data_IF_199359077529
#
_entry.id   IF_199359077529
#
_cell.length_a   1.000
_cell.length_b   1.000
_cell.length_c   1.000
_cell.angle_alpha   90.00
_cell.angle_beta   90.00
_cell.angle_gamma   90.00
#
_symmetry.space_group_name_H-M   'P 1'
#
loop_
_entity.id
_entity.type
_entity.pdbx_description
1 polymer ?
#
# COMPACT_ATOMS: atom_id res chain seq x y z
N UNK A 1 -8.42 23.46 8.25
CA UNK A 1 -7.73 22.76 7.85
C UNK A 1 -7.80 21.43 7.45
N UNK A 2 -8.15 20.71 6.95
CA UNK A 2 -8.54 19.44 6.58
C UNK A 2 -7.28 18.21 6.77
N UNK A 3 -7.33 17.40 7.66
CA UNK A 3 -6.27 16.30 8.01
C UNK A 3 -6.79 15.38 7.26
N UNK A 4 -7.27 15.58 5.93
CA UNK A 4 -7.42 14.29 5.20
C UNK A 4 -5.84 13.55 4.98
N UNK A 5 -6.82 11.99 5.29
CA UNK A 5 -5.24 11.58 5.41
C UNK A 5 -5.61 10.47 3.68
N UNK A 6 -4.21 10.30 3.25
CA UNK A 6 -4.06 9.33 2.10
C UNK A 6 -4.14 7.85 1.69
N UNK A 7 -4.26 7.30 1.04
CA UNK A 7 -4.51 5.94 0.92
C UNK A 7 -4.29 5.46 -0.59
N UNK A 8 -2.90 4.63 -0.31
CA UNK A 8 -2.66 4.25 -1.69
C UNK A 8 -3.19 2.96 -2.20
N UNK A 9 -3.98 2.86 -3.04
CA UNK A 9 -4.49 0.95 -3.06
C UNK A 9 -4.03 0.52 -4.12
N UNK A 10 -2.85 -0.26 -3.95
CA UNK A 10 -2.58 -1.37 -5.02
C UNK A 10 -3.11 -2.11 -5.03
N UNK A 11 -3.60 -1.81 -6.63
CA UNK A 11 -4.68 -3.61 -6.79
C UNK A 11 -4.96 -3.08 -8.70
N UNK A 12 -4.91 -4.35 -9.29
CA UNK A 12 -5.11 -4.67 -10.64
C UNK A 12 -6.57 -4.67 -11.11
N UNK A 13 -7.41 -5.26 -9.74
CA UNK A 13 -8.76 -5.42 -10.70
C UNK A 13 -10.22 -4.73 -9.80
N UNK A 14 -9.92 -4.34 -8.56
CA UNK A 14 -10.83 -4.30 -7.12
C UNK A 14 -10.64 -2.88 -7.18
N UNK A 15 -11.60 -2.00 -7.45
CA UNK A 15 -12.34 -0.62 -7.72
C UNK A 15 -12.35 -0.06 -6.45
N UNK A 16 -11.58 0.48 -5.50
CA UNK A 16 -11.50 1.22 -4.42
C UNK A 16 -13.06 1.91 -3.87
N UNK A 17 -13.32 2.40 -4.81
CA UNK A 17 -14.72 3.53 -4.86
C UNK A 17 -15.76 2.49 -5.06
N UNK A 18 -16.01 1.13 -5.33
CA UNK A 18 -16.62 0.52 -5.32
C UNK A 18 -16.98 -0.29 -4.28
N UNK A 19 -17.71 -0.71 -3.98
CA UNK A 19 -18.44 -2.11 -2.67
C UNK A 19 -17.87 -3.05 -2.95
N UNK A 20 -17.30 -3.79 -2.29
CA UNK A 20 -17.26 -3.91 -0.92
C UNK A 20 -16.12 -3.14 -0.20
N UNK A 21 -14.75 -2.86 -1.56
CA UNK A 21 -13.95 -2.24 -1.22
C UNK A 21 -13.58 -0.49 -0.51
N UNK A 22 -14.35 -0.27 -1.07
CA UNK A 22 -14.95 1.37 -0.38
C UNK A 22 -15.20 1.19 1.55
N UNK A 23 -16.03 0.04 1.42
CA UNK A 23 -15.91 0.11 3.10
C UNK A 23 -14.86 -0.43 3.82
N UNK A 24 -14.70 -1.07 3.20
CA UNK A 24 -13.37 -1.90 3.66
C UNK A 24 -12.16 -1.04 3.98
N UNK A 25 -11.63 0.12 3.11
CA UNK A 25 -11.09 0.83 3.26
C UNK A 25 -11.51 2.30 4.49
N UNK A 26 -12.40 2.58 4.63
CA UNK A 26 -12.79 3.23 5.33
C UNK A 26 -13.20 2.41 6.64
N UNK A 27 -13.60 1.24 7.06
CA UNK A 27 -13.06 0.57 8.26
C UNK A 27 -11.86 0.32 8.77
N UNK A 28 -11.04 0.63 8.09
CA UNK A 28 -9.34 0.39 8.58
C UNK A 28 -8.67 1.90 8.58
N UNK A 29 -8.96 2.62 7.26
CA UNK A 29 -8.11 4.16 7.15
C UNK A 29 -8.95 5.13 7.60
N UNK A 30 -10.15 5.17 7.87
CA UNK A 30 -11.58 6.26 8.35
C UNK A 30 -11.90 6.71 6.70
N UNK A 31 -13.28 7.48 7.06
CA UNK A 31 -13.74 8.21 5.79
C UNK A 31 -13.52 9.56 4.93
N UNK A 32 -12.76 9.68 6.13
CA UNK A 32 -12.11 11.18 4.99
C UNK A 32 -10.59 11.02 4.55
N UNK A 33 -10.80 10.55 3.55
CA UNK A 33 -9.09 9.94 2.75
C UNK A 33 -9.57 10.08 1.48
N UNK A 34 -8.61 10.30 1.19
CA UNK A 34 -8.50 10.59 -0.69
C UNK A 34 -7.13 9.18 -0.68
N UNK A 35 -8.17 8.08 -2.08
CA UNK A 35 -7.70 7.57 -2.48
C UNK A 35 -6.85 7.72 -4.09
N UNK A 36 -6.02 6.91 -4.09
CA UNK A 36 -4.84 6.68 -5.06
C UNK A 36 -5.01 5.26 -5.43
N UNK A 37 -5.67 5.25 -6.76
CA UNK A 37 -5.58 3.76 -7.32
C UNK A 37 -4.54 3.77 -8.29
N UNK A 38 -3.36 3.01 -7.60
CA UNK A 38 -2.53 2.38 -8.54
C UNK A 38 -2.62 0.62 -9.06
N UNK A 39 -2.24 0.80 -10.24
CA UNK A 39 -2.99 -0.37 -10.93
C UNK A 39 -1.91 -1.58 -11.26
N UNK A 40 -0.59 -0.77 -11.50
CA UNK A 40 0.83 -1.65 -12.04
C UNK A 40 1.72 -1.37 -10.93
N UNK A 41 2.84 -1.78 -10.60
CA UNK A 41 4.10 -1.71 -10.35
C UNK A 41 4.59 -0.12 -10.91
N UNK A 42 4.56 0.38 -12.05
CA UNK A 42 5.04 1.45 -12.60
C UNK A 42 4.06 2.92 -11.91
N UNK A 43 2.74 2.33 -11.76
CA UNK A 43 1.73 3.45 -10.74
C UNK A 43 2.17 3.70 -9.66
N UNK A 44 2.75 2.37 -9.00
CA UNK A 44 3.29 2.25 -7.50
C UNK A 44 4.09 3.21 -7.46
N UNK A 45 5.44 2.78 -7.94
CA UNK A 45 6.42 3.47 -8.07
C UNK A 45 6.19 5.51 -8.26
N UNK A 46 5.71 5.44 -9.40
CA UNK A 46 5.30 6.88 -9.26
C UNK A 46 5.02 7.70 -8.30
N UNK A 47 4.23 6.87 -7.73
CA UNK A 47 3.40 7.68 -6.82
C UNK A 47 4.14 7.94 -5.37
N UNK A 48 5.00 6.84 -5.33
CA UNK A 48 5.70 6.79 -3.74
C UNK A 48 6.90 7.75 -4.12
N UNK A 49 7.28 7.82 -5.23
CA UNK A 49 8.21 8.75 -6.08
C UNK A 49 7.98 10.48 -5.58
N UNK A 50 6.66 10.23 -5.61
CA UNK A 50 6.15 12.19 -5.90
C UNK A 50 5.22 12.61 -4.36
N UNK A 51 5.11 11.34 -3.60
CA UNK A 51 4.14 11.66 -2.39
C UNK A 51 4.11 10.40 -1.44
N UNK A 52 3.96 10.77 -0.44
CA UNK A 52 4.20 9.35 0.81
C UNK A 52 2.42 9.91 0.98
N UNK A 53 2.41 8.45 1.17
CA UNK A 53 0.82 8.09 1.84
C UNK A 53 0.36 7.87 3.51
N UNK A 54 -0.21 7.89 3.89
CA UNK A 54 -0.63 7.60 5.50
C UNK A 54 -0.84 5.85 5.55
N UNK A 55 -1.47 5.44 4.73
CA UNK A 55 -1.87 3.92 4.27
C UNK A 55 -1.59 3.35 2.74
N UNK A 56 -1.21 2.32 2.41
CA UNK A 56 -1.09 1.35 1.68
C UNK A 56 -1.66 0.16 1.74
N UNK A 57 -2.51 -0.31 0.59
CA UNK A 57 -3.21 -1.45 0.95
C UNK A 57 -2.53 -2.03 -0.68
N UNK A 58 -2.32 -3.08 -0.11
CA UNK A 58 -1.26 -4.55 -0.91
C UNK A 58 -2.19 -5.24 -1.90
N UNK A 59 -2.01 -5.27 -2.67
CA UNK A 59 -2.85 -6.84 -3.60
C UNK A 59 -1.46 -7.12 -3.76
N UNK A 60 -1.55 -8.47 -4.18
CA UNK A 60 0.00 -9.40 -4.24
C UNK A 60 0.10 -9.51 -5.65
N UNK A 61 -0.66 -10.15 -6.22
CA UNK A 61 -1.08 -10.21 -7.91
C UNK A 61 -1.62 -9.22 -9.02
N UNK A 62 -0.87 -8.58 -9.64
CA UNK A 62 -0.70 -7.40 -10.53
C UNK A 62 -1.28 -7.78 -12.04
N UNK A 63 -1.42 -9.02 -12.34
CA UNK A 63 -1.69 -9.17 -13.83
C UNK A 63 -0.27 -9.34 -14.64
N UNK A 64 0.66 -8.90 -14.39
CA UNK A 64 1.86 -8.54 -15.14
C UNK A 64 3.45 -9.00 -14.15
N UNK A 65 4.32 -9.00 -14.88
CA UNK A 65 5.85 -9.32 -14.35
C UNK A 65 6.02 -9.40 -12.81
N UNK A 66 6.04 -7.98 -12.61
CA UNK A 66 6.26 -7.31 -11.42
C UNK A 66 4.95 -7.62 -10.22
N UNK A 67 4.67 -7.89 -9.24
CA UNK A 67 4.20 -7.82 -8.02
C UNK A 67 3.94 -6.99 -6.89
N UNK A 68 3.01 -7.57 -5.97
CA UNK A 68 2.82 -6.91 -4.95
C UNK A 68 4.22 -6.57 -3.87
N UNK A 69 4.63 -8.04 -3.91
CA UNK A 69 5.97 -8.31 -3.07
C UNK A 69 6.94 -7.44 -3.61
N UNK A 70 7.51 -7.21 -5.24
CA UNK A 70 8.32 -6.58 -5.86
C UNK A 70 7.83 -4.81 -5.71
N UNK A 71 6.62 -4.32 -4.90
CA UNK A 71 5.99 -3.11 -4.74
C UNK A 71 6.35 -2.45 -3.25
N UNK A 72 6.12 -3.93 -2.56
CA UNK A 72 6.75 -3.64 -0.76
C UNK A 72 8.27 -3.46 -1.02
N UNK A 73 9.04 -4.41 -1.61
CA UNK A 73 10.53 -3.80 -1.71
C UNK A 73 10.76 -2.88 -2.01
N UNK A 74 10.19 -2.02 -3.16
CA UNK A 74 10.45 -0.77 -3.77
C UNK A 74 10.59 0.24 -1.81
N UNK A 75 9.49 0.11 -2.10
CA UNK A 75 8.83 1.08 -0.90
C UNK A 75 9.64 0.82 0.37
N UNK A 76 9.72 -0.04 0.77
CA UNK A 76 11.61 -0.49 1.91
C UNK A 76 12.25 0.36 1.41
N UNK A 77 12.78 0.09 0.30
CA UNK A 77 14.13 0.87 -0.04
C UNK A 77 14.22 2.38 -0.26
N UNK A 78 12.51 2.85 -0.76
CA UNK A 78 12.79 4.05 -0.80
C UNK A 78 12.52 4.85 0.53
N UNK A 79 12.15 4.27 1.65
CA UNK A 79 11.55 4.46 3.07
C UNK A 79 13.30 4.75 3.69
N UNK A 80 14.32 3.76 3.49
CA UNK A 80 15.28 3.90 4.04
C UNK A 80 16.74 4.57 3.17
N UNK A 81 16.70 5.02 1.87
CA UNK A 81 17.26 5.66 1.47
C UNK A 81 16.73 7.23 1.84
N UNK A 82 15.54 7.16 2.08
CA UNK A 82 15.17 8.81 2.49
C UNK A 82 15.42 8.82 4.04
N UNK A 83 15.21 8.31 4.52
CA UNK A 83 15.04 8.02 6.32
C UNK A 83 13.38 8.34 6.53
N UNK A 84 12.83 7.26 6.23
CA UNK A 84 11.38 7.54 6.11
C UNK A 84 10.52 6.59 7.42
N UNK A 85 10.48 6.59 8.68
CA UNK A 85 10.31 6.03 9.61
C UNK A 85 8.94 4.87 8.86
N UNK A 86 9.15 3.47 9.66
CA UNK A 86 8.00 2.68 9.38
C UNK A 86 6.22 3.03 9.48
N UNK A 87 6.93 3.80 11.31
CA UNK A 87 5.77 4.17 12.02
C UNK A 87 4.79 5.39 11.54
N UNK A 88 5.30 5.81 9.89
CA UNK A 88 4.56 6.94 9.33
C UNK A 88 3.53 6.71 7.94
N UNK A 89 4.03 5.23 8.01
CA UNK A 89 2.90 4.37 7.12
C UNK A 89 2.56 3.00 7.73
N UNK A 90 1.51 3.29 7.28
CA UNK A 90 0.24 1.91 8.23
C UNK A 90 0.06 1.13 6.84
N UNK A 91 0.45 -0.43 6.61
CA UNK A 91 0.20 -1.18 5.41
C UNK A 91 -0.93 -2.05 5.78
N UNK A 92 -1.72 -2.66 4.98
CA UNK A 92 -2.71 -3.26 4.68
C UNK A 92 -2.43 -4.28 3.61
N UNK A 93 -3.62 -5.30 3.62
CA UNK A 93 -3.34 -6.03 2.46
C UNK A 93 -4.69 -6.81 2.19
N UNK A 94 -5.11 -6.48 0.93
CA UNK A 94 -6.54 -7.51 0.19
C UNK A 94 -6.56 -8.45 -0.15
N UNK A 95 -5.06 -8.67 -0.64
CA UNK A 95 -5.39 -10.10 -1.45
C UNK A 95 -5.91 -11.44 -1.24
N UNK A 96 -6.00 -11.60 -1.88
CA UNK A 96 -6.72 -13.18 -2.27
C UNK A 96 -6.12 -14.12 -1.94
N UNK A 97 -4.57 -13.90 -2.28
CA UNK A 97 -3.41 -14.83 -2.10
C UNK A 97 -2.95 -14.63 -0.24
N UNK A 98 -3.05 -16.01 -0.11
CA UNK A 98 -2.64 -15.91 1.79
C UNK A 98 -1.39 -15.81 2.03
N UNK A 99 -0.54 -16.66 1.17
CA UNK A 99 0.94 -16.76 1.17
C UNK A 99 1.66 -15.32 1.16
N UNK A 100 0.97 -14.99 -0.29
CA UNK A 100 1.84 -13.58 -0.92
C UNK A 100 1.16 -12.38 -0.16
N UNK A 101 0.06 -12.42 0.71
CA UNK A 101 -0.40 -11.58 1.88
C UNK A 101 0.61 -11.64 3.17
N UNK A 102 0.69 -12.91 3.23
CA UNK A 102 1.75 -12.86 4.69
C UNK A 102 2.77 -12.73 4.53
N UNK A 103 3.34 -12.93 3.39
CA UNK A 103 4.94 -12.78 3.14
C UNK A 103 5.16 -11.32 3.09
N UNK A 104 4.09 -10.10 2.31
CA UNK A 104 4.38 -8.82 2.36
C UNK A 104 4.10 -8.30 3.25
N UNK A 105 3.39 -8.95 4.45
CA UNK A 105 3.36 -8.11 5.65
C UNK A 105 4.31 -7.98 6.86
N UNK A 106 5.14 -10.05 6.58
CA UNK A 106 5.49 -9.84 7.42
C UNK A 106 7.16 -9.07 7.10
N UNK A 107 6.85 -9.08 5.16
CA UNK A 107 8.53 -8.38 5.26
C UNK A 107 8.85 -6.79 6.10
N UNK A 108 7.04 -5.95 5.60
CA UNK A 108 6.98 -4.69 6.67
C UNK A 108 7.40 -4.72 7.59
N UNK A 109 6.80 -5.75 8.58
CA UNK A 109 6.65 -5.56 10.31
C UNK A 109 8.59 -5.86 10.52
N UNK A 110 9.17 -6.65 10.03
CA UNK A 110 9.91 -7.19 9.97
C UNK A 110 11.31 -5.83 9.87
N UNK A 111 11.11 -4.61 8.83
CA UNK A 111 11.72 -3.73 8.57
C UNK A 111 11.21 -2.47 9.97
N UNK A 112 9.96 -2.57 9.76
CA UNK A 112 9.77 -1.72 11.07
C UNK A 112 10.49 -2.01 12.69
N UNK A 113 10.77 -3.54 12.79
CA UNK A 113 11.24 -3.59 13.87
C UNK A 113 12.60 -4.05 13.89
N UNK A 114 13.51 -3.72 13.04
CA UNK A 114 14.51 -3.03 13.24
C UNK A 114 15.15 -1.64 12.52
N UNK A 115 13.91 -0.85 12.71
CA UNK A 115 14.15 0.59 12.66
C UNK A 115 14.68 1.11 14.16
#
# INVERSE_FOLDING_TARGET
MTNTKRVLWLDDIRNPNSQPWKYWIESRCGVDVEIYWASTYNDFVNYINTTLPNYICFDHDLGEDEDGMDCMKYLINYMLDNNISANDIIVYSQSANPVGRDNMLMMYNNFKNVQ
#
